data_IF_021151788392
#
_entry.id   IF_021151788392
#
_cell.length_a   1.000
_cell.length_b   1.000
_cell.length_c   1.000
_cell.angle_alpha   90.00
_cell.angle_beta   90.00
_cell.angle_gamma   90.00
#
_symmetry.space_group_name_H-M   'P 1'
#
loop_
_entity.id
_entity.type
_entity.pdbx_description
1 polymer ?
#
# COMPACT_ATOMS: atom_id res chain seq x y z
N UNK A 1 -17.95 -2.66 -3.45
CA UNK A 1 -18.73 -4.00 -3.66
C UNK A 1 -18.16 -4.52 -4.95
N UNK A 2 -17.94 -5.75 -5.56
CA UNK A 2 -18.28 -6.80 -6.57
C UNK A 2 -19.62 -7.68 -6.71
N UNK A 3 -19.93 -6.94 -8.11
CA UNK A 3 -21.91 -7.78 -7.83
C UNK A 3 -21.45 -8.94 -8.77
N UNK A 4 -22.41 -9.80 -8.51
CA UNK A 4 -22.30 -10.90 -9.68
C UNK A 4 -23.42 -10.37 -11.02
N UNK A 5 -24.14 -9.40 -10.78
CA UNK A 5 -25.03 -8.79 -12.31
C UNK A 5 -24.95 -7.38 -11.91
N UNK A 6 -24.96 -6.86 -12.92
CA UNK A 6 -25.75 -5.24 -13.13
C UNK A 6 -26.59 -5.17 -14.15
N UNK A 7 -27.89 -4.06 -14.27
CA UNK A 7 -28.64 -4.20 -15.19
C UNK A 7 -28.95 -2.68 -14.90
N UNK A 8 -28.26 -1.82 -15.54
CA UNK A 8 -28.45 -0.22 -15.57
C UNK A 8 -29.72 0.17 -16.01
N UNK A 9 -30.68 -0.65 -17.16
CA UNK A 9 -31.49 -0.14 -17.11
C UNK A 9 -32.59 -0.16 -16.39
N UNK A 10 -32.83 -0.79 -15.88
CA UNK A 10 -33.49 -1.62 -14.57
C UNK A 10 -33.36 -1.19 -13.49
N UNK A 11 -32.15 -0.45 -12.97
CA UNK A 11 -31.77 -0.06 -11.75
C UNK A 11 -31.12 -1.20 -10.85
N UNK A 12 -30.90 -2.50 -11.52
CA UNK A 12 -30.46 -3.47 -10.73
C UNK A 12 -29.32 -3.98 -10.37
N UNK A 13 -28.74 -4.31 -9.39
CA UNK A 13 -27.25 -4.60 -8.83
C UNK A 13 -27.28 -5.78 -7.90
N UNK A 14 -26.86 -6.99 -7.70
CA UNK A 14 -26.91 -8.20 -7.41
C UNK A 14 -25.34 -8.58 -6.82
N UNK A 15 -25.46 -8.79 -5.52
CA UNK A 15 -24.46 -8.88 -4.80
C UNK A 15 -24.37 -10.20 -3.76
N UNK A 16 -23.33 -11.04 -3.86
CA UNK A 16 -22.96 -12.09 -3.26
C UNK A 16 -21.99 -11.64 -2.22
N UNK A 17 -21.44 -10.68 -2.11
CA UNK A 17 -20.55 -10.37 -1.21
C UNK A 17 -21.16 -9.61 -0.08
N UNK A 18 -21.06 -10.11 1.18
CA UNK A 18 -21.68 -10.06 2.47
C UNK A 18 -21.42 -8.10 3.07
N UNK A 19 -20.37 -7.57 2.55
CA UNK A 19 -20.34 -6.24 3.04
C UNK A 19 -19.42 -5.42 1.91
N UNK A 20 -19.10 -4.03 1.95
CA UNK A 20 -18.19 -3.41 1.07
C UNK A 20 -16.62 -4.14 2.08
N UNK A 21 -15.83 -3.83 0.81
CA UNK A 21 -14.68 -4.03 1.56
C UNK A 21 -14.04 -2.32 0.97
N UNK A 22 -12.38 -1.86 1.99
CA UNK A 22 -11.87 -0.88 1.71
C UNK A 22 -11.04 -1.69 0.40
N UNK A 23 -11.18 -0.35 -0.40
CA UNK A 23 -10.48 -0.52 -1.63
C UNK A 23 -8.70 -0.01 -1.13
N UNK A 24 -8.42 0.40 -0.13
CA UNK A 24 -7.37 0.64 0.45
C UNK A 24 -6.96 0.92 1.88
N UNK A 25 -6.26 0.10 2.41
CA UNK A 25 -6.47 -0.03 3.78
C UNK A 25 -5.40 0.37 4.76
N UNK A 26 -4.66 1.39 3.79
CA UNK A 26 -3.84 2.63 4.22
C UNK A 26 -4.41 3.74 4.86
N UNK A 27 -3.98 5.11 4.83
CA UNK A 27 -3.99 6.56 5.08
C UNK A 27 -4.58 7.65 4.67
N UNK A 28 -4.35 7.70 2.64
CA UNK A 28 -4.93 9.22 2.45
C UNK A 28 -5.27 8.83 1.45
N UNK A 29 -5.44 7.40 0.64
CA UNK A 29 -6.46 6.90 -0.35
C UNK A 29 -7.92 7.61 -0.92
N UNK A 30 -8.62 8.37 -1.22
CA UNK A 30 -9.76 9.02 -1.68
C UNK A 30 -10.24 9.29 -3.02
N UNK A 31 -10.90 9.35 -3.46
CA UNK A 31 -12.03 9.42 -5.16
C UNK A 31 -11.43 8.84 -6.17
N UNK A 32 -11.15 7.65 -5.68
CA UNK A 32 -10.78 6.49 -6.79
C UNK A 32 -11.50 6.55 -8.17
N UNK A 33 -10.81 7.05 -9.33
CA UNK A 33 -11.73 6.90 -10.59
C UNK A 33 -11.10 5.34 -10.67
N UNK A 34 -12.09 4.62 -11.85
CA UNK A 34 -11.98 3.71 -12.28
C UNK A 34 -12.40 3.61 -14.05
N UNK A 35 -11.49 2.99 -14.71
CA UNK A 35 -12.01 2.98 -15.85
C UNK A 35 -11.27 1.93 -16.71
N UNK A 36 -12.26 1.49 -17.82
CA UNK A 36 -12.33 0.34 -19.17
C UNK A 36 -10.63 0.68 -20.36
N UNK A 37 -9.73 0.36 -20.02
CA UNK A 37 -8.69 0.49 -20.95
C UNK A 37 -8.88 -0.72 -22.29
N UNK A 38 -7.69 -0.83 -23.33
CA UNK A 38 -7.69 -1.24 -24.45
C UNK A 38 -7.52 -3.19 -24.11
N UNK A 39 -8.09 -3.69 -25.08
CA UNK A 39 -8.28 -5.14 -24.24
C UNK A 39 -9.26 -5.75 -22.93
N UNK A 40 -9.56 -5.46 -22.77
CA UNK A 40 -11.09 -5.35 -21.63
C UNK A 40 -9.97 -4.93 -20.45
N UNK A 41 -9.04 -4.48 -20.40
CA UNK A 41 -8.38 -4.16 -18.63
C UNK A 41 -9.29 -3.44 -18.19
N UNK A 42 -9.63 -3.55 -16.62
CA UNK A 42 -10.13 -2.43 -15.84
C UNK A 42 -8.55 -1.90 -15.13
N UNK A 43 -8.72 -0.48 -15.15
CA UNK A 43 -7.50 0.21 -14.17
C UNK A 43 -8.19 1.35 -13.70
N UNK A 44 -7.40 1.87 -12.16
CA UNK A 44 -7.79 2.42 -11.22
C UNK A 44 -6.86 3.93 -10.67
N UNK A 45 -6.80 4.98 -10.82
CA UNK A 45 -6.26 5.80 -9.95
C UNK A 45 -6.98 6.55 -8.99
N UNK A 46 -6.45 6.82 -8.06
CA UNK A 46 -7.13 7.76 -6.60
C UNK A 46 -6.31 8.75 -6.11
N UNK A 47 -6.62 9.83 -5.55
CA UNK A 47 -6.34 11.07 -4.91
C UNK A 47 -5.46 10.39 -3.83
N UNK A 48 -4.06 11.25 -3.56
CA UNK A 48 -3.63 10.27 -2.17
C UNK A 48 -3.52 11.63 -1.43
N UNK A 49 -4.86 11.53 -1.02
CA UNK A 49 -5.00 13.23 0.14
C UNK A 49 -6.64 12.51 0.91
N UNK A 50 -7.06 13.59 1.67
CA UNK A 50 -8.23 13.37 2.55
C UNK A 50 -8.86 14.91 2.37
N UNK A 51 -9.99 14.75 2.42
CA UNK A 51 -10.43 16.06 2.07
C UNK A 51 -10.79 16.61 3.99
N UNK A 52 -10.53 17.89 4.35
CA UNK A 52 -10.35 19.02 5.51
C UNK A 52 -9.38 17.72 6.71
N UNK A 53 -8.80 17.48 5.46
CA UNK A 53 -6.97 17.10 6.48
C UNK A 53 -5.96 18.14 5.81
N UNK A 54 -5.42 19.09 6.67
CA UNK A 54 -4.18 19.62 6.65
C UNK A 54 -2.99 18.65 6.43
N UNK A 55 -1.97 19.25 5.46
CA UNK A 55 -1.04 18.01 5.19
C UNK A 55 0.34 19.22 5.85
N UNK A 56 1.72 18.58 6.18
CA UNK A 56 2.83 19.17 6.20
C UNK A 56 3.10 20.08 5.20
N UNK A 57 3.06 19.81 4.18
CA UNK A 57 3.36 20.56 2.40
C UNK A 57 2.25 21.58 2.42
N UNK A 58 1.28 22.07 3.13
CA UNK A 58 0.63 22.94 3.01
C UNK A 58 0.98 24.35 3.22
N UNK A 59 2.44 24.62 4.11
CA UNK A 59 3.19 25.68 4.20
C UNK A 59 4.17 25.90 2.66
N UNK A 60 4.15 24.86 2.05
CA UNK A 60 5.01 25.32 0.85
C UNK A 60 3.71 25.37 -0.06
N UNK A 61 2.30 25.87 0.18
CA UNK A 61 1.31 26.19 -0.75
C UNK A 61 1.45 25.24 -2.23
N UNK A 62 1.56 23.74 -1.68
CA UNK A 62 0.87 22.75 -2.52
C UNK A 62 0.44 21.41 -1.88
N UNK A 63 -0.26 20.57 -2.58
CA UNK A 63 -0.79 19.81 -1.57
C UNK A 63 -1.33 18.65 -2.37
N UNK A 64 -1.58 17.50 -1.97
CA UNK A 64 -1.40 16.16 -2.48
C UNK A 64 -0.82 15.56 -3.54
N UNK A 65 -0.96 14.39 -4.14
CA UNK A 65 -0.93 13.75 -5.52
C UNK A 65 -1.55 12.78 -5.94
N UNK A 66 -1.22 12.02 -7.01
CA UNK A 66 -1.96 10.90 -7.30
C UNK A 66 -1.35 9.75 -6.89
N UNK A 67 -2.14 8.74 -7.02
CA UNK A 67 -1.22 7.40 -6.72
C UNK A 67 -1.16 6.75 -8.18
N UNK A 68 0.25 6.16 -8.05
CA UNK A 68 0.13 5.09 -9.44
C UNK A 68 -0.94 5.15 -10.13
N UNK A 69 -1.25 4.68 -11.07
CA UNK A 69 -2.40 3.81 -12.14
C UNK A 69 -1.89 2.75 -11.58
N UNK A 70 -3.04 1.86 -11.01
CA UNK A 70 -3.42 -0.13 -10.55
C UNK A 70 -4.17 -0.46 -11.87
N UNK A 71 -3.97 -2.17 -12.38
CA UNK A 71 -4.67 -2.32 -12.94
C UNK A 71 -5.16 -3.43 -12.03
N UNK A 72 -6.53 -3.42 -12.30
CA UNK A 72 -7.78 -4.31 -11.37
C UNK A 72 -8.05 -5.61 -11.97
N UNK A 73 -7.89 -6.63 -11.31
CA UNK A 73 -8.25 -8.21 -11.94
C UNK A 73 -9.31 -8.30 -10.60
N UNK A 74 -10.22 -9.20 -10.64
CA UNK A 74 -11.06 -9.82 -9.92
C UNK A 74 -10.29 -11.50 -9.82
N UNK A 75 -10.24 -11.84 -8.58
CA UNK A 75 -9.53 -13.84 -8.00
C UNK A 75 -10.60 -13.65 -6.98
N UNK A 76 -11.08 -15.12 -7.12
CA UNK A 76 -11.89 -15.70 -6.05
C UNK A 76 -12.59 -14.61 -5.44
N UNK A 77 -13.40 -13.65 -5.75
CA UNK A 77 -14.43 -13.10 -5.41
C UNK A 77 -13.64 -11.98 -5.02
N UNK A 78 -12.50 -11.39 -4.68
CA UNK A 78 -11.23 -10.45 -4.28
C UNK A 78 -11.11 -9.54 -5.56
N UNK A 79 -10.71 -7.85 -4.92
CA UNK A 79 -10.29 -7.13 -5.97
C UNK A 79 -9.16 -6.86 -6.11
N UNK A 80 -7.74 -7.37 -7.15
CA UNK A 80 -6.99 -7.22 -6.47
C UNK A 80 -6.13 -6.07 -7.66
N UNK A 81 -5.31 -5.42 -6.64
CA UNK A 81 -4.72 -4.15 -7.47
C UNK A 81 -3.26 -4.33 -7.94
N UNK A 82 -3.17 -4.27 -9.08
CA UNK A 82 -1.37 -4.27 -9.52
C UNK A 82 -0.62 -2.88 -9.97
N UNK A 83 0.45 -2.79 -9.69
CA UNK A 83 1.19 -1.89 -10.09
C UNK A 83 0.78 -2.16 -12.20
N UNK A 84 0.99 -0.83 -13.08
CA UNK A 84 0.88 -1.22 -14.17
C UNK A 84 2.28 -1.49 -15.10
N UNK A 85 2.05 -2.68 -15.69
CA UNK A 85 3.49 -3.22 -16.27
C UNK A 85 4.42 -1.59 -16.89
N UNK A 86 3.97 -0.86 -17.22
CA UNK A 86 4.44 0.13 -17.89
C UNK A 86 5.60 1.07 -16.41
N UNK A 87 5.36 0.64 -15.11
CA UNK A 87 6.21 1.06 -14.32
C UNK A 87 7.60 0.74 -14.16
N UNK A 88 7.57 -0.71 -14.34
CA UNK A 88 8.53 -1.40 -14.51
C UNK A 88 9.93 -0.67 -15.34
N UNK A 89 9.31 0.27 -16.18
CA UNK A 89 10.05 0.80 -17.31
C UNK A 89 11.21 1.91 -16.75
N UNK A 90 10.38 2.71 -15.19
CA UNK A 90 11.65 3.60 -14.41
C UNK A 90 12.50 2.66 -13.48
N UNK A 91 12.78 1.51 -13.38
CA UNK A 91 13.50 1.21 -12.96
C UNK A 91 15.00 1.50 -13.45
N UNK A 92 15.60 1.86 -12.49
CA UNK A 92 17.16 1.66 -12.60
C UNK A 92 18.04 1.20 -11.28
N UNK A 93 19.42 0.54 -11.95
CA UNK A 93 20.00 0.66 -10.90
C UNK A 93 19.90 -0.82 -9.62
N UNK A 94 18.93 -1.38 -10.24
CA UNK A 94 18.40 -2.66 -9.66
C UNK A 94 19.81 -3.45 -8.96
N UNK A 95 19.25 -3.61 -7.50
CA UNK A 95 20.22 -4.40 -6.60
C UNK A 95 19.37 -5.58 -6.05
N UNK A 96 19.83 -6.68 -6.30
CA UNK A 96 19.17 -7.94 -5.71
C UNK A 96 19.76 -7.85 -3.97
N UNK A 97 18.77 -7.96 -3.44
CA UNK A 97 18.73 -8.51 -1.62
C UNK A 97 18.97 -9.77 -1.63
N UNK A 98 20.17 -10.84 -0.83
CA UNK A 98 20.34 -11.70 -0.76
C UNK A 98 19.52 -12.05 0.70
N UNK A 99 18.61 -12.84 1.06
CA UNK A 99 18.51 -13.25 2.49
C UNK A 99 19.26 -13.04 3.59
N UNK A 100 19.58 -12.12 3.93
CA UNK A 100 20.56 -12.49 5.33
C UNK A 100 20.02 -13.98 6.74
N UNK A 101 20.89 -14.25 6.83
CA UNK A 101 20.53 -15.37 7.80
C UNK A 101 19.59 -15.06 9.21
N UNK A 102 19.15 -15.21 9.66
CA UNK A 102 18.42 -14.91 10.89
C UNK A 102 19.07 -14.23 11.92
N UNK A 103 18.57 -13.17 12.45
CA UNK A 103 19.32 -12.41 13.19
C UNK A 103 18.87 -11.40 13.97
N UNK A 104 19.00 -11.05 14.94
CA UNK A 104 17.89 -10.64 16.12
C UNK A 104 18.95 -9.19 16.11
N UNK A 105 19.50 -8.92 15.37
CA UNK A 105 20.46 -7.71 14.66
C UNK A 105 19.93 -7.16 13.56
N UNK A 106 19.98 -5.34 13.66
CA UNK A 106 19.47 -4.92 12.93
C UNK A 106 20.75 -5.01 11.52
N UNK A 107 19.67 -4.78 10.13
CA UNK A 107 20.51 -5.10 9.02
C UNK A 107 19.94 -3.96 8.13
N UNK A 108 21.47 -3.50 7.53
CA UNK A 108 20.74 -2.40 6.72
C UNK A 108 20.61 -3.00 4.82
N UNK A 109 19.44 -2.81 4.41
CA UNK A 109 19.19 -3.25 3.28
C UNK A 109 19.95 -2.86 2.05
N UNK A 110 19.95 -1.06 2.42
CA UNK A 110 20.56 -0.12 1.85
C UNK A 110 20.86 1.00 2.55
N UNK A 111 22.01 1.79 2.31
CA UNK A 111 22.45 2.56 3.01
C UNK A 111 22.34 3.69 1.92
N UNK A 112 22.03 5.57 2.67
CA UNK A 112 21.91 6.47 1.84
C UNK A 112 20.98 6.02 0.25
N UNK A 113 19.82 5.45 0.65
CA UNK A 113 18.76 5.17 -0.56
C UNK A 113 18.81 6.68 -1.49
N UNK A 114 18.20 6.14 -2.42
CA UNK A 114 17.46 6.86 -3.63
C UNK A 114 15.84 7.86 -2.29
N UNK A 115 15.44 8.51 -3.06
CA UNK A 115 13.96 9.30 -2.46
C UNK A 115 12.72 8.73 -3.06
N UNK A 116 13.63 8.13 -4.61
CA UNK A 116 12.41 7.49 -5.30
C UNK A 116 13.22 6.39 -5.38
N UNK A 117 12.27 4.86 -5.36
CA UNK A 117 12.49 3.56 -5.10
C UNK A 117 11.33 2.25 -5.34
N UNK A 118 11.53 1.12 -6.05
CA UNK A 118 10.70 0.15 -5.70
C UNK A 118 11.79 -1.36 -5.20
N UNK A 119 10.92 -1.20 -3.90
CA UNK A 119 11.47 -2.60 -3.30
C UNK A 119 10.25 -3.58 -3.09
N UNK A 120 10.61 -4.52 -3.36
CA UNK A 120 10.19 -5.88 -3.92
C UNK A 120 10.48 -7.31 -2.57
N UNK A 121 9.91 -7.54 -1.39
CA UNK A 121 10.33 -8.48 -0.89
C UNK A 121 9.71 -9.79 -1.05
N UNK A 122 10.34 -11.23 -0.70
CA UNK A 122 9.51 -12.23 -0.43
C UNK A 122 10.03 -12.53 0.66
N UNK A 123 9.03 -12.91 2.37
CA UNK A 123 9.34 -13.18 3.44
C UNK A 123 8.45 -14.54 3.44
N UNK A 124 9.63 -15.69 3.49
CA UNK A 124 8.85 -16.86 4.30
C UNK A 124 8.29 -16.94 5.63
N UNK A 125 7.76 -18.10 5.52
CA UNK A 125 6.37 -18.37 6.58
C UNK A 125 6.69 -18.60 7.95
N UNK A 126 6.39 -18.65 8.84
CA UNK A 126 7.26 -18.48 10.10
C UNK A 126 7.83 -17.44 11.06
N UNK A 127 7.78 -16.40 10.05
CA UNK A 127 8.73 -14.77 9.98
C UNK A 127 7.69 -13.48 10.61
N UNK A 128 8.44 -13.34 11.82
CA UNK A 128 7.95 -12.33 12.06
C UNK A 128 9.01 -10.95 12.04
N UNK A 129 9.17 -9.96 12.07
CA UNK A 129 9.84 -8.34 12.24
C UNK A 129 9.34 -7.05 11.90
N UNK A 130 10.31 -6.64 11.64
CA UNK A 130 10.09 -5.12 11.12
C UNK A 130 10.82 -4.71 10.17
N UNK A 131 10.29 -3.56 9.16
CA UNK A 131 10.87 -3.17 8.25
C UNK A 131 10.95 -1.86 8.19
N UNK A 132 12.12 -1.09 8.06
CA UNK A 132 11.79 0.87 8.60
C UNK A 132 12.52 1.02 6.94
N UNK A 133 11.81 1.93 6.36
CA UNK A 133 11.90 2.59 5.23
C UNK A 133 12.18 4.12 5.42
N UNK A 134 12.84 4.93 4.75
CA UNK A 134 13.17 6.50 5.10
C UNK A 134 13.61 6.59 6.66
N UNK A 135 14.54 5.48 6.87
CA UNK A 135 14.98 5.43 8.30
C UNK A 135 16.36 6.41 8.47
N UNK A 136 16.57 6.97 9.65
CA UNK A 136 17.65 7.54 10.44
C UNK A 136 18.49 6.10 10.93
N UNK A 137 19.91 6.46 11.06
CA UNK A 137 20.68 5.48 11.68
C UNK A 137 20.35 4.57 12.78
N UNK A 138 19.54 5.53 13.68
CA UNK A 138 19.27 4.63 14.82
C UNK A 138 18.04 4.15 14.79
N UNK A 139 17.04 4.08 13.97
CA UNK A 139 15.70 3.28 13.77
C UNK A 139 15.19 4.93 15.07
N UNK A 140 15.24 5.88 14.94
CA UNK A 140 14.51 6.84 15.94
C UNK A 140 13.40 7.53 14.99
N UNK A 141 13.64 7.58 13.79
CA UNK A 141 12.57 7.70 12.43
C UNK A 141 12.51 6.92 11.72
N UNK A 142 11.31 6.85 11.02
CA UNK A 142 11.09 5.64 10.26
C UNK A 142 9.73 5.32 9.49
N UNK A 143 9.58 5.07 8.74
CA UNK A 143 8.15 4.52 8.03
C UNK A 143 8.43 3.04 8.64
N UNK A 144 7.39 2.56 9.79
CA UNK A 144 7.89 1.27 10.28
C UNK A 144 6.57 0.55 9.76
N UNK A 145 7.30 -0.97 8.77
CA UNK A 145 6.45 -1.81 8.77
C UNK A 145 6.82 -3.57 9.86
N UNK A 146 5.40 -3.56 10.36
CA UNK A 146 5.61 -4.43 11.35
C UNK A 146 4.89 -5.48 10.56
N UNK A 147 5.13 -6.53 10.31
CA UNK A 147 5.10 -7.80 9.73
C UNK A 147 5.00 -9.27 10.41
N UNK A 148 3.77 -10.15 10.46
CA UNK A 148 3.89 -11.89 10.97
C UNK A 148 3.63 -12.50 9.61
N UNK A 149 3.92 -13.72 9.33
CA UNK A 149 3.77 -14.60 8.68
C UNK A 149 3.32 -15.58 9.16
N UNK A 150 3.23 -15.90 10.69
CA UNK A 150 3.28 -17.14 11.69
C UNK A 150 1.45 -17.51 11.67
N UNK A 151 0.74 -18.57 12.50
CA UNK A 151 -0.68 -18.18 12.73
C UNK A 151 -1.49 -17.26 12.62
N UNK A 152 -0.93 -15.99 13.41
CA UNK A 152 -1.34 -14.75 13.35
C UNK A 152 -0.83 -13.56 12.21
N UNK A 153 -0.85 -14.30 11.02
CA UNK A 153 -0.19 -13.86 9.89
C UNK A 153 -1.12 -11.91 10.15
N UNK A 154 -0.22 -10.97 9.99
CA UNK A 154 -0.45 -9.32 9.80
C UNK A 154 0.77 -8.53 9.02
N UNK A 155 0.27 -7.74 8.78
CA UNK A 155 1.12 -6.34 8.49
C UNK A 155 0.40 -4.94 8.96
N UNK A 156 1.58 -4.22 9.81
CA UNK A 156 1.42 -2.77 10.51
C UNK A 156 1.82 -1.96 9.90
N UNK A 157 1.47 -0.71 9.14
CA UNK A 157 2.23 0.37 8.80
C UNK A 157 1.84 1.09 10.12
N UNK A 158 3.03 1.54 10.13
CA UNK A 158 3.64 3.17 11.30
C UNK A 158 3.85 4.14 10.98
N UNK A 159 3.21 5.31 10.57
CA UNK A 159 4.23 6.66 10.33
C UNK A 159 3.74 7.51 11.82
N UNK A 160 4.14 7.39 12.77
CA UNK A 160 4.17 8.20 13.83
C UNK A 160 5.50 8.46 14.37
N UNK A 161 6.57 8.31 13.70
CA UNK A 161 7.72 8.68 13.59
C UNK A 161 8.68 9.12 12.24
N UNK A 162 8.00 8.75 11.05
CA UNK A 162 8.52 9.17 9.75
C UNK A 162 8.43 10.21 9.61
N UNK A 163 8.78 11.73 10.73
CA UNK A 163 8.57 12.86 10.16
C UNK A 163 7.92 13.68 10.91
N UNK A 164 7.00 14.63 10.25
CA UNK A 164 6.19 15.40 11.09
C UNK A 164 4.61 15.01 10.99
N UNK A 165 4.52 14.35 12.03
CA UNK A 165 3.42 14.09 12.39
C UNK A 165 1.26 14.78 11.69
N UNK A 166 0.97 14.03 11.49
CA UNK A 166 -0.34 15.23 11.04
C UNK A 166 -1.49 13.99 11.21
N UNK A 167 -3.06 15.19 11.46
CA UNK A 167 -4.19 13.84 11.02
C UNK A 167 -3.72 12.86 12.23
N UNK A 168 -3.63 12.55 13.64
CA UNK A 168 -3.63 11.80 14.28
C UNK A 168 -4.64 11.70 15.32
N UNK A 169 -5.67 12.46 15.07
CA UNK A 169 -6.93 11.94 15.36
C UNK A 169 -7.70 10.92 15.08
N UNK A 170 -7.03 10.19 13.54
CA UNK A 170 -7.01 9.28 12.70
C UNK A 170 -6.49 7.98 12.78
N UNK A 171 -5.11 8.09 14.05
CA UNK A 171 -4.10 6.88 14.00
C UNK A 171 -3.02 7.21 12.62
N UNK A 172 -2.32 6.96 13.46
CA UNK A 172 -0.92 6.80 13.12
C UNK A 172 -0.45 5.11 12.93
N UNK A 173 -1.19 4.52 13.04
CA UNK A 173 -0.92 2.91 12.35
C UNK A 173 -2.27 2.52 11.50
N UNK A 174 -1.89 1.27 10.87
CA UNK A 174 -3.21 0.57 9.92
C UNK A 174 -2.57 -0.83 10.00
N UNK A 175 -3.27 -1.63 10.25
CA UNK A 175 -2.86 -3.01 10.11
C UNK A 175 -3.89 -3.72 9.15
N UNK A 176 -3.38 -4.71 8.59
CA UNK A 176 -4.24 -5.70 7.61
C UNK A 176 -4.04 -7.22 8.53
N UNK A 177 -4.80 -7.91 8.60
CA UNK A 177 -4.58 -9.67 8.89
C UNK A 177 -4.18 -10.22 7.15
N UNK A 178 -2.68 -10.69 7.17
CA UNK A 178 -2.67 -11.41 5.73
C UNK A 178 -3.53 -12.82 5.76
N UNK A 179 -3.85 -13.08 4.49
CA UNK A 179 -4.75 -14.57 4.43
C UNK A 179 -3.50 -15.90 4.84
N UNK A 180 -4.14 -16.80 5.65
CA UNK A 180 -3.08 -17.94 5.38
C UNK A 180 -3.09 -18.68 4.42
N UNK A 181 -2.31 -19.12 4.02
CA UNK A 181 -1.63 -19.84 2.74
C UNK A 181 -2.39 -21.29 2.73
#
# INVERSE_FOLDING_TARGET
MISDAVDLDKSFFSISQVAPANLDEGFDVYATQTFNGPGGKAYAVSWVGLPDISHPTDKENWAHCLSQVKQLTIKNGQLYQHPVPAMANLRINGRHLSAGNKSNRKIFLMKRSSKHFELKLTISAQLSGKLHLAADENLTHSLELEFSTAEKALLTVERGRSGISFAENYGTKRSITLPSK
#
